data_IF_694350526384
#
_entry.id   IF_694350526384
#
_cell.length_a   1.000
_cell.length_b   1.000
_cell.length_c   1.000
_cell.angle_alpha   90.00
_cell.angle_beta   90.00
_cell.angle_gamma   90.00
#
_symmetry.space_group_name_H-M   'P 1'
#
loop_
_entity.id
_entity.type
_entity.pdbx_description
1 polymer ?
#
# COMPACT_ATOMS: atom_id res chain seq x y z
N UNK A 1 -10.52 -16.38 14.17
CA UNK A 1 -11.20 -17.82 14.57
C UNK A 1 -12.38 -17.51 13.31
N UNK A 2 -12.58 -18.25 12.05
CA UNK A 2 -12.22 -19.01 11.55
C UNK A 2 -10.87 -18.95 10.24
N UNK A 3 -9.30 -19.20 10.23
CA UNK A 3 -8.56 -18.99 9.26
C UNK A 3 -8.84 -19.94 8.25
N UNK A 4 -8.76 -19.68 6.86
CA UNK A 4 -9.27 -19.99 5.93
C UNK A 4 -8.14 -21.52 5.74
N UNK A 5 -7.51 -22.06 5.83
CA UNK A 5 -7.22 -23.54 6.37
C UNK A 5 -8.08 -24.58 6.43
N UNK A 6 -9.41 -24.65 7.56
CA UNK A 6 -10.32 -25.25 7.82
C UNK A 6 -11.04 -25.50 6.63
N UNK A 7 -11.53 -24.67 5.89
CA UNK A 7 -12.55 -24.45 4.62
C UNK A 7 -11.79 -25.24 3.36
N UNK A 8 -9.82 -24.65 3.18
CA UNK A 8 -9.96 -25.22 2.15
C UNK A 8 -9.39 -26.62 2.11
N UNK A 9 -8.91 -26.98 3.55
CA UNK A 9 -8.91 -28.56 3.68
C UNK A 9 -9.87 -29.35 3.10
N UNK A 10 -11.19 -29.03 3.20
CA UNK A 10 -12.11 -29.70 2.19
C UNK A 10 -12.93 -29.31 1.14
N UNK A 11 -12.40 -28.59 0.54
CA UNK A 11 -12.25 -28.55 -0.64
C UNK A 11 -12.05 -29.53 -1.61
N UNK A 12 -12.72 -29.66 -2.27
CA UNK A 12 -12.45 -30.60 -3.77
C UNK A 12 -11.20 -30.16 -4.25
N UNK A 13 -10.23 -31.05 -5.12
CA UNK A 13 -9.10 -30.90 -6.04
C UNK A 13 -9.34 -29.40 -6.51
N UNK A 14 -10.47 -29.59 -7.65
CA UNK A 14 -11.01 -28.33 -8.88
C UNK A 14 -11.01 -27.49 -8.09
N UNK A 15 -11.55 -27.26 -7.13
CA UNK A 15 -11.83 -26.17 -6.03
C UNK A 15 -10.78 -25.59 -5.43
N UNK A 16 -9.78 -26.51 -5.17
CA UNK A 16 -8.59 -25.78 -4.47
C UNK A 16 -7.73 -25.16 -5.84
N UNK A 17 -7.37 -25.85 -7.04
CA UNK A 17 -6.98 -25.30 -8.10
C UNK A 17 -7.60 -23.90 -8.54
N UNK A 18 -8.92 -23.91 -8.39
CA UNK A 18 -9.39 -22.32 -8.63
C UNK A 18 -9.15 -21.02 -7.86
N UNK A 19 -9.17 -21.77 -6.48
CA UNK A 19 -8.89 -20.80 -4.91
C UNK A 19 -7.73 -20.60 -5.43
N UNK A 20 -6.63 -21.26 -5.50
CA UNK A 20 -5.38 -21.14 -5.53
C UNK A 20 -5.10 -20.16 -6.69
N UNK A 21 -5.78 -20.56 -7.63
CA UNK A 21 -5.99 -19.69 -8.89
C UNK A 21 -5.97 -18.18 -8.74
N UNK A 22 -7.14 -18.10 -8.28
CA UNK A 22 -7.53 -16.41 -8.18
C UNK A 22 -6.85 -16.18 -6.81
N UNK A 23 -6.25 -16.32 -5.98
CA UNK A 23 -5.18 -15.56 -5.18
C UNK A 23 -3.76 -15.18 -5.80
N UNK A 24 -3.63 -16.28 -6.58
CA UNK A 24 -1.97 -16.23 -7.21
C UNK A 24 -2.40 -15.78 -8.84
N UNK A 25 -2.86 -15.34 -9.35
CA UNK A 25 -3.25 -15.00 -10.56
C UNK A 25 -3.85 -13.53 -10.88
N UNK A 26 -3.00 -12.59 -10.06
CA UNK A 26 -3.17 -11.30 -9.68
C UNK A 26 -1.86 -10.54 -10.25
N UNK A 27 -1.99 -9.10 -10.28
CA UNK A 27 -0.52 -8.31 -10.52
C UNK A 27 -0.01 -8.05 -8.93
N UNK A 28 1.10 -7.97 -9.19
CA UNK A 28 2.33 -7.71 -8.31
C UNK A 28 3.09 -6.91 -8.43
N UNK A 29 3.49 -6.64 -6.78
CA UNK A 29 3.75 -5.16 -5.85
C UNK A 29 5.14 -5.99 -5.37
N UNK A 30 6.44 -5.21 -5.72
CA UNK A 30 7.93 -5.25 -4.74
C UNK A 30 7.50 -3.69 -4.08
N UNK A 31 7.73 -3.53 -2.96
CA UNK A 31 7.77 -2.16 -2.39
C UNK A 31 8.84 -2.53 -1.26
N UNK A 32 9.75 -1.12 -1.86
CA UNK A 32 10.89 -0.41 -1.11
C UNK A 32 10.29 -0.33 0.07
N UNK A 33 11.02 -0.47 1.13
CA UNK A 33 11.01 -0.13 2.47
C UNK A 33 11.81 0.63 3.42
N UNK A 34 11.78 1.84 3.95
CA UNK A 34 13.19 2.26 4.48
C UNK A 34 12.82 2.71 5.86
N UNK A 35 13.77 2.70 6.81
CA UNK A 35 13.39 2.52 8.67
C UNK A 35 12.56 4.16 8.68
N UNK A 36 11.82 4.42 9.34
CA UNK A 36 10.97 5.71 9.51
C UNK A 36 11.84 6.14 10.66
N UNK A 37 12.29 7.39 10.13
CA UNK A 37 13.11 8.40 11.20
C UNK A 37 12.00 9.35 11.61
N UNK A 38 10.51 9.13 11.77
CA UNK A 38 9.71 10.30 11.54
C UNK A 38 9.03 10.84 10.87
N UNK A 39 9.50 10.43 9.52
CA UNK A 39 8.81 10.92 7.93
C UNK A 39 7.42 10.79 7.96
N UNK A 40 6.33 11.83 7.63
CA UNK A 40 5.07 11.24 7.28
C UNK A 40 4.96 10.43 5.63
N UNK A 41 4.28 9.22 6.00
CA UNK A 41 3.76 8.49 4.75
C UNK A 41 3.19 7.48 4.95
N UNK A 42 2.63 6.42 3.81
CA UNK A 42 2.09 5.08 4.48
C UNK A 42 3.66 4.06 4.84
N UNK A 43 2.69 3.53 5.76
CA UNK A 43 3.77 2.51 6.33
C UNK A 43 3.09 0.98 6.43
N UNK A 44 3.45 0.03 6.14
CA UNK A 44 3.56 -1.82 5.79
C UNK A 44 2.55 -2.27 7.35
N UNK A 45 1.15 -2.79 6.72
CA UNK A 45 0.59 -3.12 7.72
C UNK A 45 -0.25 -4.74 7.43
N UNK A 46 -0.81 -5.20 8.33
CA UNK A 46 -1.70 -6.43 7.74
C UNK A 46 -3.03 -6.04 8.13
N UNK A 47 -3.64 -6.14 6.70
CA UNK A 47 -5.28 -5.58 6.84
C UNK A 47 -6.05 -6.43 7.15
N UNK A 48 -7.35 -6.44 7.62
CA UNK A 48 -8.21 -7.38 7.71
C UNK A 48 -9.34 -6.62 7.19
N UNK A 49 -10.12 -7.14 5.92
CA UNK A 49 -10.71 -7.33 4.90
C UNK A 49 -12.10 -7.55 5.68
N UNK A 50 -13.58 -6.74 5.09
CA UNK A 50 -14.76 -7.04 5.85
C UNK A 50 -15.10 -8.56 5.72
N UNK A 51 -14.43 -9.63 4.72
CA UNK A 51 -14.49 -10.90 4.63
C UNK A 51 -13.59 -11.72 5.68
N UNK A 52 -12.81 -10.94 6.20
CA UNK A 52 -12.37 -11.39 7.19
C UNK A 52 -10.71 -12.11 6.75
N UNK A 53 -10.40 -11.91 5.74
CA UNK A 53 -9.01 -12.02 5.09
C UNK A 53 -7.99 -11.08 5.14
N UNK A 54 -6.70 -11.56 5.31
CA UNK A 54 -5.67 -10.65 5.77
C UNK A 54 -4.56 -10.48 4.51
N UNK A 55 -4.37 -9.41 4.24
CA UNK A 55 -3.45 -9.13 3.22
C UNK A 55 -2.82 -8.27 3.90
N UNK A 56 -1.35 -7.47 3.14
CA UNK A 56 -0.19 -7.03 2.96
C UNK A 56 -0.18 -5.83 2.23
N UNK A 57 -0.79 -4.54 3.23
CA UNK A 57 -0.74 -3.14 2.37
C UNK A 57 -0.23 -2.04 2.98
N UNK A 58 0.09 -1.14 2.53
CA UNK A 58 0.55 0.10 2.38
C UNK A 58 -0.43 1.43 3.12
N UNK A 59 -0.06 1.80 4.22
CA UNK A 59 -1.41 2.48 4.60
C UNK A 59 -1.18 3.40 5.08
N UNK A 60 -1.85 4.65 4.74
CA UNK A 60 -1.45 5.77 5.34
C UNK A 60 -2.02 6.41 6.72
N UNK A 61 -1.31 7.12 7.53
CA UNK A 61 -1.60 7.21 9.08
C UNK A 61 -3.03 8.07 9.36
N UNK A 62 -3.44 8.63 8.39
CA UNK A 62 -4.77 9.49 8.04
C UNK A 62 -5.73 8.52 8.30
N UNK A 63 -5.82 7.06 7.64
CA UNK A 63 -6.75 5.85 7.35
C UNK A 63 -6.50 5.17 8.89
N UNK A 64 -5.47 5.03 9.98
CA UNK A 64 -5.39 4.29 10.87
C UNK A 64 -6.36 4.88 12.07
N UNK A 65 -7.78 4.44 12.30
CA UNK A 65 -8.06 4.85 13.38
C UNK A 65 -7.92 5.05 14.75
N UNK A 66 -8.52 5.75 15.87
CA UNK A 66 -7.66 5.85 16.92
C UNK A 66 -7.59 4.84 17.88
N UNK A 67 -8.26 3.91 18.22
CA UNK A 67 -8.12 2.94 18.66
C UNK A 67 -6.93 1.95 18.31
N UNK A 68 -6.39 2.30 16.90
CA UNK A 68 -5.47 1.68 16.25
C UNK A 68 -4.01 2.70 16.07
N UNK A 69 -4.23 3.53 16.55
CA UNK A 69 -2.75 4.38 16.49
C UNK A 69 -1.57 3.95 17.09
N UNK A 70 -1.86 3.02 18.48
CA UNK A 70 -0.60 1.91 18.91
C UNK A 70 -0.18 1.42 18.13
N UNK A 71 -0.56 0.80 17.03
CA UNK A 71 -0.14 -0.28 16.27
C UNK A 71 0.69 0.51 15.16
N UNK A 72 0.12 2.03 14.65
CA UNK A 72 0.76 2.47 13.94
C UNK A 72 2.17 3.18 14.80
N UNK A 73 2.52 3.54 15.76
CA UNK A 73 3.18 4.11 16.63
C UNK A 73 4.65 2.85 16.61
N UNK A 74 4.05 1.82 16.30
CA UNK A 74 5.21 0.83 16.32
C UNK A 74 5.52 0.28 14.76
N UNK A 75 5.12 1.25 14.05
CA UNK A 75 5.61 1.31 12.45
C UNK A 75 7.06 1.30 12.11
N UNK A 76 7.96 0.04 11.96
CA UNK A 76 9.74 0.78 12.24
C UNK A 76 9.83 0.95 10.40
N UNK A 77 8.99 1.31 9.64
CA UNK A 77 9.22 1.51 8.17
C UNK A 77 8.18 2.15 7.99
N UNK A 78 8.49 2.84 6.28
CA UNK A 78 7.64 3.53 6.02
C UNK A 78 7.81 3.43 4.06
N UNK A 79 6.87 3.63 3.21
CA UNK A 79 7.08 3.38 1.96
C UNK A 79 7.67 4.73 0.78
N UNK A 80 8.65 4.19 0.50
CA UNK A 80 9.37 5.76 -0.41
C UNK A 80 8.79 5.71 -1.86
N UNK A 81 7.41 5.42 -1.93
CA UNK A 81 6.72 4.92 -3.63
C UNK A 81 7.90 4.69 -4.46
N UNK A 82 8.88 3.77 -3.90
CA UNK A 82 9.99 2.75 -4.31
C UNK A 82 9.12 1.51 -4.55
N UNK A 83 8.54 1.02 -6.01
CA UNK A 83 7.62 0.05 -6.21
C UNK A 83 8.09 -0.70 -8.19
N UNK A 84 8.38 -1.81 -7.46
CA UNK A 84 8.54 -2.77 -8.97
C UNK A 84 7.28 -3.44 -9.07
N UNK A 85 6.72 -3.50 -10.40
CA UNK A 85 4.92 -4.19 -10.22
C UNK A 85 5.52 -4.95 -11.83
N UNK A 86 4.95 -6.19 -11.27
CA UNK A 86 4.44 -7.29 -12.15
C UNK A 86 2.72 -7.11 -12.52
N UNK A 87 3.05 -6.42 -13.92
CA UNK A 87 1.58 -5.91 -14.99
C UNK A 87 0.91 -7.48 -15.54
N UNK A 88 1.50 -8.15 -15.86
CA UNK A 88 0.81 -9.17 -16.63
C UNK A 88 0.54 -11.03 -15.91
N UNK A 89 -0.42 -11.53 -16.56
CA UNK A 89 -0.85 -12.70 -15.88
C UNK A 89 0.46 -13.88 -16.77
N UNK A 90 0.54 -14.97 -15.95
CA UNK A 90 0.92 -16.02 -16.32
C UNK A 90 1.31 -16.49 -17.93
N UNK A 91 0.28 -15.38 -18.45
CA UNK A 91 0.51 -16.02 -20.13
C UNK A 91 1.09 -14.79 -21.30
N UNK A 92 1.43 -13.48 -20.05
CA UNK A 92 1.75 -12.57 -20.77
C UNK A 92 0.69 -11.18 -21.04
N UNK A 93 -0.16 -11.64 -20.60
CA UNK A 93 -1.29 -10.48 -21.03
C UNK A 93 -1.83 -9.39 -19.50
N UNK A 94 -2.11 -8.24 -20.35
CA UNK A 94 -1.76 -7.50 -19.15
C UNK A 94 -3.10 -7.31 -18.41
N UNK A 95 -2.86 -7.56 -16.99
CA UNK A 95 -4.33 -7.27 -16.55
C UNK A 95 -5.09 -6.00 -16.44
N UNK A 96 -6.26 -6.06 -16.60
CA UNK A 96 -7.14 -4.96 -16.18
C UNK A 96 -6.82 -4.85 -14.22
N UNK A 97 -6.45 -3.72 -14.53
CA UNK A 97 -5.72 -3.14 -13.13
C UNK A 97 -6.54 -3.09 -12.26
N UNK A 98 -7.91 -2.05 -12.90
CA UNK A 98 -9.12 -1.62 -12.20
C UNK A 98 -10.14 -2.83 -11.32
N UNK A 99 -9.85 -4.24 -11.92
CA UNK A 99 -10.12 -5.13 -11.14
C UNK A 99 -9.62 -5.80 -9.85
N UNK A 100 -8.49 -4.50 -9.53
CA UNK A 100 -7.58 -5.01 -8.44
C UNK A 100 -8.10 -4.25 -7.27
N UNK A 101 -8.87 -3.25 -7.47
CA UNK A 101 -9.19 -1.64 -6.52
C UNK A 101 -10.09 -1.88 -5.37
N UNK A 102 -9.79 -1.87 -4.50
CA UNK A 102 -10.78 -1.63 -3.05
C UNK A 102 -11.23 -0.42 -3.21
N UNK A 103 -12.85 -0.37 -3.88
CA UNK A 103 -13.62 1.01 -4.27
C UNK A 103 -14.19 1.31 -2.89
N UNK A 104 -14.12 0.92 -1.94
CA UNK A 104 -14.41 1.41 -0.32
C UNK A 104 -13.32 1.69 0.53
N UNK A 105 -12.16 2.66 -0.28
CA UNK A 105 -11.50 3.01 0.10
C UNK A 105 -11.22 3.82 -0.29
N UNK A 106 -11.84 4.58 -0.43
CA UNK A 106 -12.27 6.36 -1.21
C UNK A 106 -12.92 7.14 0.08
N UNK A 107 -12.31 8.23 0.21
CA UNK A 107 -12.48 8.78 1.58
C UNK A 107 -12.88 10.23 1.09
N UNK A 108 -14.00 10.95 2.32
CA UNK A 108 -13.85 12.73 2.10
C UNK A 108 -13.05 13.34 2.49
N UNK A 109 -11.97 14.33 1.83
CA UNK A 109 -11.30 14.84 2.52
C UNK A 109 -11.95 16.27 2.34
N UNK A 110 -11.30 17.27 3.91
CA UNK A 110 -11.51 18.90 3.55
C UNK A 110 -10.44 19.79 3.10
N UNK A 111 -10.66 20.57 1.74
CA UNK A 111 -9.78 21.23 1.46
C UNK A 111 -9.94 23.00 1.47
N UNK A 112 -9.20 23.26 1.68
CA UNK A 112 -9.44 25.05 1.70
C UNK A 112 -8.89 25.26 -0.24
N UNK A 113 -10.43 26.35 -0.53
CA UNK A 113 -10.01 26.54 -2.05
C UNK A 113 -10.67 27.83 -1.96
N UNK A 114 -9.57 28.91 -2.05
CA UNK A 114 -9.76 30.52 -2.34
C UNK A 114 -10.20 31.05 -1.08
N UNK A 115 -10.01 30.37 0.12
CA UNK A 115 -10.57 30.38 1.47
C UNK A 115 -11.74 30.17 1.73
N UNK A 116 -12.62 29.16 0.40
CA UNK A 116 -13.54 28.29 0.73
C UNK A 116 -13.36 26.52 1.44
N UNK A 117 -13.94 26.22 2.58
CA UNK A 117 -13.92 24.99 2.55
C UNK A 117 -14.78 24.40 1.45
N UNK A 118 -14.11 23.45 0.96
CA UNK A 118 -14.75 22.56 -0.01
C UNK A 118 -14.69 21.02 0.81
N UNK A 119 -15.57 20.23 0.60
CA UNK A 119 -15.41 18.84 0.56
C UNK A 119 -15.13 18.05 -0.70
N UNK A 120 -14.27 17.45 -1.31
CA UNK A 120 -13.85 16.60 -2.16
C UNK A 120 -13.74 15.03 -1.66
N UNK A 121 -14.12 14.07 -2.55
CA UNK A 121 -14.12 12.52 -2.58
C UNK A 121 -12.64 12.24 -3.38
N UNK A 122 -12.13 11.69 -3.04
CA UNK A 122 -10.51 11.36 -3.22
C UNK A 122 -11.26 9.77 -3.15
N UNK A 123 -10.82 9.19 -4.76
CA UNK A 123 -10.69 7.90 -5.08
C UNK A 123 -9.87 6.94 -3.91
N UNK A 124 -9.80 5.61 -4.28
CA UNK A 124 -8.64 4.45 -3.74
C UNK A 124 -7.35 5.54 -4.83
N UNK A 125 -6.31 5.62 -3.83
CA UNK A 125 -5.29 5.90 -4.35
C UNK A 125 -3.86 4.59 -3.95
N UNK A 126 -2.84 4.80 -4.06
CA UNK A 126 -1.67 4.64 -3.86
C UNK A 126 -1.07 3.74 -2.46
N UNK A 127 -1.96 4.28 -1.14
CA UNK A 127 -2.03 3.30 0.08
C UNK A 127 -3.45 3.55 0.46
N UNK A 128 -4.53 3.44 -0.29
CA UNK A 128 -5.75 3.19 0.38
C UNK A 128 -6.04 2.35 -0.44
N UNK A 129 -5.84 2.11 -1.47
CA UNK A 129 -6.86 0.98 -2.00
C UNK A 129 -6.54 0.81 -3.39
N UNK A 130 -6.10 1.32 -4.34
CA UNK A 130 -5.73 1.41 -5.75
C UNK A 130 -5.27 -0.16 -6.23
N UNK A 131 -4.09 -0.20 -5.33
CA UNK A 131 -3.65 -1.96 -4.94
C UNK A 131 -4.04 -2.38 -4.31
N UNK A 132 -5.54 -2.71 -3.25
CA UNK A 132 -5.81 -3.59 -2.47
C UNK A 132 -5.68 -5.05 -2.76
N UNK A 133 -6.08 -5.65 -3.80
CA UNK A 133 -6.08 -6.92 -4.56
C UNK A 133 -4.70 -7.38 -4.87
N UNK A 134 -3.72 -6.24 -5.03
CA UNK A 134 -2.62 -7.35 -5.57
C UNK A 134 -1.75 -8.17 -4.10
N UNK A 135 -0.99 -8.55 -5.12
CA UNK A 135 0.32 -9.34 -4.56
C UNK A 135 1.48 -8.72 -3.87
N UNK A 136 1.86 -8.48 -2.74
CA UNK A 136 2.47 -7.67 -2.53
C UNK A 136 3.59 -8.05 -1.34
N UNK A 137 4.50 -7.55 -1.79
CA UNK A 137 5.94 -8.79 -1.27
C UNK A 137 6.73 -7.16 -0.51
N UNK A 138 7.06 -6.68 0.85
CA UNK A 138 8.24 -5.62 1.22
C UNK A 138 9.24 -6.20 0.85
N UNK A 139 10.31 -5.19 0.84
CA UNK A 139 12.03 -5.26 1.39
C UNK A 139 12.33 -4.19 1.61
N UNK A 140 13.40 -4.46 2.68
CA UNK A 140 13.68 -3.48 3.61
C UNK A 140 14.90 -3.23 2.48
N UNK A 141 15.01 -1.54 2.23
CA UNK A 141 15.63 -0.95 0.94
C UNK A 141 16.60 0.35 1.92
N UNK A 142 17.74 0.38 1.78
CA UNK A 142 19.01 1.74 2.65
C UNK A 142 18.14 2.97 2.33
N UNK A 143 17.91 3.38 3.20
CA UNK A 143 17.78 4.78 3.45
C UNK A 143 17.78 5.88 2.36
N UNK A 144 19.31 5.71 1.88
CA UNK A 144 19.82 6.18 0.71
C UNK A 144 18.95 6.40 -0.71
N UNK A 145 18.16 5.34 -0.51
CA UNK A 145 17.72 5.75 -2.17
C UNK A 145 16.35 6.26 -1.61
N UNK A 146 16.01 6.58 -1.01
CA UNK A 146 14.93 8.05 -0.45
C UNK A 146 15.77 9.25 0.43
N UNK A 147 15.33 9.89 -0.62
CA UNK A 147 15.65 11.90 -0.66
C UNK A 147 14.48 12.48 -1.01
N UNK A 148 13.70 12.55 -0.06
CA UNK A 148 12.11 13.28 -0.42
C UNK A 148 12.95 14.83 -0.40
N UNK A 149 11.82 15.76 -1.26
CA UNK A 149 11.68 16.98 -1.20
C UNK A 149 10.15 17.09 -0.82
N UNK A 150 10.09 17.80 0.44
CA UNK A 150 8.56 18.47 1.25
C UNK A 150 8.56 19.55 1.56
N UNK A 151 9.37 20.24 1.19
CA UNK A 151 9.75 21.61 1.56
C UNK A 151 10.76 22.05 1.14
N UNK A 152 10.42 23.83 0.15
CA UNK A 152 12.18 24.18 -0.25
C UNK A 152 13.78 24.14 0.74
N UNK A 153 13.23 24.16 2.03
CA UNK A 153 14.47 23.72 2.52
C UNK A 153 14.89 22.40 2.41
N UNK A 154 14.53 21.02 1.99
CA UNK A 154 14.67 19.93 2.10
C UNK A 154 15.75 20.09 1.01
N UNK A 155 15.56 20.95 -0.33
CA UNK A 155 17.03 20.76 -1.27
C UNK A 155 18.20 21.46 -0.55
N UNK A 156 17.96 21.96 0.53
CA UNK A 156 19.35 22.78 1.32
C UNK A 156 20.48 21.45 1.73
N UNK A 157 19.53 20.11 2.26
CA UNK A 157 20.62 18.80 2.40
C UNK A 157 21.22 18.37 1.56
N UNK A 158 22.55 17.54 2.07
CA UNK A 158 23.57 17.83 1.14
C UNK A 158 23.66 16.60 0.07
N UNK A 159 22.28 15.96 -0.10
CA UNK A 159 22.31 14.59 -1.21
C UNK A 159 21.34 15.27 -1.86
N UNK A 160 20.91 16.59 -1.59
CA UNK A 160 20.17 17.43 -2.68
C UNK A 160 21.16 18.48 -3.56
N UNK A 161 22.33 18.51 -2.91
CA UNK A 161 23.30 19.85 -3.34
C UNK A 161 24.37 19.62 -4.56
N UNK A 162 24.75 19.84 -5.50
CA UNK A 162 25.58 19.40 -5.95
C UNK A 162 27.17 19.49 -5.31
N UNK A 163 28.03 18.81 -5.46
CA UNK A 163 29.30 18.23 -4.35
C UNK A 163 30.10 18.85 -4.99
N UNK A 164 30.28 20.19 -6.01
CA UNK A 164 31.03 21.19 -5.99
C UNK A 164 30.89 22.31 -6.32
N UNK A 165 30.64 23.84 -6.08
CA UNK A 165 31.65 24.98 -6.45
C UNK A 165 32.49 25.39 -6.09
#
# INVERSE_FOLDING_TARGET
NQSSSEGFAKYTKESKIDYLFSLLNRPIRVCGMVKNEGEPGGGPFWIKNANGQLSLQIIEASQISDNQVSISKKATHFNPVDLVCGLKDYQGQSFNLLAFVDENTGFIVEKNKNGNTIKAYELPGLWNGAMANWLTVFVEVPLLTFNPVKTVNDLLKATHQTTHG
#
